data_IF_184595323833
#
_entry.id   IF_184595323833
#
_cell.length_a   1.000
_cell.length_b   1.000
_cell.length_c   1.000
_cell.angle_alpha   90.00
_cell.angle_beta   90.00
_cell.angle_gamma   90.00
#
_symmetry.space_group_name_H-M   'P 1'
#
loop_
_entity.id
_entity.type
_entity.pdbx_description
1 polymer ?
#
# COMPACT_ATOMS: atom_id res chain seq x y z
N UNK A 1 -11.89 -3.64 10.07
CA UNK A 1 -10.59 -3.09 9.29
C UNK A 1 -9.93 -4.01 8.24
N UNK A 2 -9.62 -3.31 6.89
CA UNK A 2 -9.01 -3.48 5.96
C UNK A 2 -8.14 -5.27 6.31
N UNK A 3 -7.61 -6.35 5.08
CA UNK A 3 -6.45 -6.79 5.40
C UNK A 3 -5.48 -6.36 5.22
N UNK A 4 -5.56 -5.20 4.70
CA UNK A 4 -4.10 -4.32 4.70
C UNK A 4 -4.02 -3.70 5.48
N UNK A 5 -4.79 -3.16 6.36
CA UNK A 5 -4.44 -1.86 7.55
C UNK A 5 -3.53 -2.37 8.35
N UNK A 6 -2.77 -1.67 9.17
CA UNK A 6 -2.05 -1.80 10.04
C UNK A 6 -1.71 -0.72 10.82
N UNK A 7 -1.75 -0.86 12.24
CA UNK A 7 -1.57 0.21 12.77
C UNK A 7 -0.23 0.80 13.46
N UNK A 8 0.16 2.00 13.57
CA UNK A 8 1.90 2.42 13.43
C UNK A 8 1.83 3.55 15.07
N UNK A 9 3.15 3.52 15.67
CA UNK A 9 3.10 4.01 16.83
C UNK A 9 3.75 5.33 16.04
N UNK A 10 3.12 6.68 15.83
CA UNK A 10 3.51 7.81 15.34
C UNK A 10 3.99 9.08 16.54
N UNK A 11 5.36 9.58 16.13
CA UNK A 11 5.55 11.25 17.02
C UNK A 11 5.41 12.05 16.06
N UNK A 12 4.49 13.33 16.68
CA UNK A 12 4.35 14.24 16.16
C UNK A 12 5.95 15.25 15.85
N UNK A 13 5.84 15.70 14.90
CA UNK A 13 7.60 16.23 14.04
C UNK A 13 7.64 17.46 14.64
N UNK A 14 6.73 18.12 15.44
CA UNK A 14 6.67 19.41 16.24
C UNK A 14 7.57 18.83 18.00
N UNK A 15 8.55 19.47 17.93
CA UNK A 15 9.21 19.07 19.45
C UNK A 15 8.33 19.57 20.21
N UNK A 16 7.74 20.60 20.07
CA UNK A 16 7.34 20.91 21.49
C UNK A 16 6.21 20.69 21.88
N UNK A 17 5.30 19.77 20.57
CA UNK A 17 3.67 19.19 20.69
C UNK A 17 4.38 17.75 21.96
N UNK A 18 5.49 17.01 21.56
CA UNK A 18 5.16 15.98 22.16
C UNK A 18 4.50 14.86 22.08
N UNK A 19 3.40 14.91 20.83
CA UNK A 19 2.68 13.91 20.91
C UNK A 19 2.81 12.69 20.65
N UNK A 20 2.49 11.68 21.03
CA UNK A 20 2.84 10.29 20.77
C UNK A 20 1.06 9.49 20.15
N UNK A 21 1.19 8.67 19.38
CA UNK A 21 -0.68 8.27 19.08
C UNK A 21 -0.06 6.88 18.32
N UNK A 22 -1.18 6.39 17.82
CA UNK A 22 -1.53 5.49 17.03
C UNK A 22 -2.18 5.58 15.92
N UNK A 23 -1.98 5.20 14.84
CA UNK A 23 -2.28 5.62 13.35
C UNK A 23 -2.65 4.52 12.56
N UNK A 24 -3.51 4.70 11.93
CA UNK A 24 -3.91 3.58 10.92
C UNK A 24 -3.28 3.71 9.38
N UNK A 25 -2.36 2.61 8.81
CA UNK A 25 -1.92 3.29 7.74
C UNK A 25 -2.42 2.17 6.67
N UNK A 26 -2.86 2.01 5.50
CA UNK A 26 -3.71 1.31 4.99
C UNK A 26 -3.06 1.30 3.22
N UNK A 27 -3.56 0.28 2.64
CA UNK A 27 -2.70 0.10 1.39
C UNK A 27 -3.85 0.45 0.17
N UNK A 28 -3.65 2.23 -0.70
CA UNK A 28 -4.41 2.67 -1.68
C UNK A 28 -4.65 1.96 -2.75
N UNK A 29 -3.27 1.56 -3.14
CA UNK A 29 -2.78 1.33 -4.65
C UNK A 29 -1.50 0.59 -5.13
N UNK A 30 -1.03 -0.37 -6.31
CA UNK A 30 -0.12 -0.70 -6.12
C UNK A 30 0.74 -0.08 -7.02
N UNK A 31 1.67 0.78 -6.82
CA UNK A 31 2.65 1.20 -7.84
C UNK A 31 3.62 -0.35 -8.36
N UNK A 32 3.67 -1.68 -8.07
CA UNK A 32 4.52 -2.26 -8.34
C UNK A 32 3.88 -3.34 -7.93
N UNK A 33 4.07 -4.67 -8.69
CA UNK A 33 3.16 -6.01 -8.35
C UNK A 33 4.13 -6.74 -7.14
N UNK A 34 3.46 -7.02 -5.96
CA UNK A 34 4.09 -8.02 -5.38
C UNK A 34 4.48 -9.59 -6.61
N UNK A 35 5.48 -10.31 -5.68
CA UNK A 35 6.29 -11.39 -6.28
C UNK A 35 5.23 -12.60 -6.04
N UNK A 36 4.56 -12.35 -4.63
CA UNK A 36 4.43 -13.33 -3.87
C UNK A 36 2.72 -12.60 -3.19
N UNK A 37 1.39 -13.02 -4.15
CA UNK A 37 0.51 -12.09 -3.99
C UNK A 37 -0.46 -13.01 -3.11
N UNK A 38 -1.12 -12.58 -1.96
CA UNK A 38 -1.54 -13.47 -1.18
C UNK A 38 -3.21 -13.40 -1.81
N UNK A 39 -3.93 -14.56 -1.79
CA UNK A 39 -4.91 -14.88 -1.91
C UNK A 39 -6.15 -14.46 -1.48
N UNK A 40 -6.98 -13.65 -2.29
CA UNK A 40 -8.39 -12.94 -1.60
C UNK A 40 -8.21 -11.24 -0.90
N UNK A 41 -6.90 -10.89 -1.08
CA UNK A 41 -6.14 -9.35 -1.20
C UNK A 41 -6.42 -8.87 -2.73
N UNK A 42 -7.07 -8.16 -3.19
CA UNK A 42 -7.10 -7.37 -4.42
C UNK A 42 -7.01 -5.58 -4.19
N UNK A 43 -5.90 -5.22 -4.63
CA UNK A 43 -5.35 -3.92 -4.59
C UNK A 43 -5.41 -3.25 -5.73
N UNK A 44 -6.14 -2.06 -5.93
CA UNK A 44 -6.06 -1.52 -7.34
C UNK A 44 -4.59 -1.21 -7.69
N UNK A 45 -3.96 -0.93 -8.69
CA UNK A 45 -2.90 -0.76 -9.73
C UNK A 45 -3.23 0.78 -9.73
N UNK A 46 -2.05 1.81 -9.40
CA UNK A 46 -1.88 2.96 -9.82
C UNK A 46 -2.34 3.77 -11.36
N UNK A 47 -3.28 4.65 -11.67
CA UNK A 47 -3.61 4.77 -12.72
C UNK A 47 -2.16 5.20 -13.15
N UNK A 48 -1.44 5.95 -13.20
CA UNK A 48 -0.09 5.93 -14.00
C UNK A 48 0.43 4.79 -14.07
N UNK A 49 0.11 3.59 -13.73
CA UNK A 49 0.88 2.39 -14.27
C UNK A 49 -0.06 1.54 -16.04
N UNK A 50 1.50 1.47 -16.65
CA UNK A 50 0.78 1.34 -17.80
C UNK A 50 0.21 -0.33 -17.79
N UNK A 51 -0.97 -0.31 -17.61
CA UNK A 51 -1.13 -1.44 -17.39
C UNK A 51 -0.99 -2.60 -18.52
N UNK A 52 -0.68 -2.57 -19.89
CA UNK A 52 -0.64 -3.78 -21.42
C UNK A 52 1.21 -3.90 -20.60
N UNK A 53 2.08 -2.89 -20.60
CA UNK A 53 3.21 -3.00 -20.41
C UNK A 53 3.69 -3.96 -19.02
N UNK A 54 2.43 -3.88 -17.76
CA UNK A 54 2.98 -4.73 -16.83
C UNK A 54 2.56 -5.90 -16.74
N UNK A 55 1.31 -6.00 -17.45
CA UNK A 55 0.67 -7.64 -18.21
C UNK A 55 1.85 -8.08 -18.91
N UNK A 56 2.51 -7.79 -20.18
CA UNK A 56 3.65 -8.22 -20.84
C UNK A 56 4.47 -8.81 -19.52
N UNK A 57 5.27 -7.73 -18.91
CA UNK A 57 6.11 -8.36 -18.14
C UNK A 57 5.65 -9.23 -17.06
N UNK A 58 4.72 -9.15 -16.51
CA UNK A 58 3.87 -10.64 -15.46
C UNK A 58 3.54 -12.08 -16.47
N UNK A 59 3.55 -11.80 -17.72
CA UNK A 59 3.42 -12.73 -19.27
C UNK A 59 1.98 -13.43 -18.82
N UNK A 60 1.05 -12.38 -18.78
CA UNK A 60 -0.44 -12.60 -18.51
C UNK A 60 -1.36 -12.57 -20.17
N UNK A 61 0.16 -11.93 -20.97
CA UNK A 61 -0.58 -12.11 -22.18
C UNK A 61 0.61 -12.65 -23.19
#
# INVERSE_FOLDING_TARGET
MSDTMREITYVCTNPLCGHTYVAGLEVLRTLSPSAMPRRGINIPFSPHVARELLMEQLQLI
#
